data_IF_031496364725
#
_entry.id   IF_031496364725
#
_cell.length_a   1.000
_cell.length_b   1.000
_cell.length_c   1.000
_cell.angle_alpha   90.00
_cell.angle_beta   90.00
_cell.angle_gamma   90.00
#
_symmetry.space_group_name_H-M   'P 1'
#
loop_
_entity.id
_entity.type
_entity.pdbx_description
1 polymer ?
#
# COMPACT_ATOMS: atom_id res chain seq x y z
N UNK A 1 18.04 -6.95 9.12
CA UNK A 1 19.04 -6.81 8.24
C UNK A 1 20.66 -6.71 9.00
N UNK A 2 20.59 -5.41 10.04
CA UNK A 2 21.13 -4.83 10.98
C UNK A 2 21.26 -5.31 12.16
N UNK A 3 20.79 -6.57 12.63
CA UNK A 3 21.35 -7.38 13.68
C UNK A 3 20.14 -6.54 15.09
N UNK A 4 19.34 -6.07 14.78
CA UNK A 4 18.56 -5.37 15.33
C UNK A 4 16.78 -6.56 15.72
N UNK A 5 16.98 -6.18 16.67
CA UNK A 5 15.49 -7.52 16.90
C UNK A 5 13.98 -6.50 16.98
N UNK A 6 13.28 -6.94 15.02
CA UNK A 6 12.58 -6.07 15.10
C UNK A 6 11.03 -6.78 15.06
N UNK A 7 10.24 -6.06 15.89
CA UNK A 7 8.43 -6.81 15.24
C UNK A 7 7.86 -5.68 14.60
N UNK A 8 7.11 -6.33 13.51
CA UNK A 8 5.92 -5.58 12.72
C UNK A 8 4.55 -6.15 13.58
N UNK A 9 4.25 -5.33 13.59
CA UNK A 9 2.63 -5.49 14.03
C UNK A 9 1.54 -4.77 12.85
N UNK A 10 1.00 -5.88 11.97
CA UNK A 10 0.24 -6.03 10.62
C UNK A 10 -1.08 -5.66 11.17
N UNK A 11 -1.78 -4.86 11.20
CA UNK A 11 -3.68 -4.89 11.02
C UNK A 11 -4.22 -6.08 10.25
N UNK A 12 -3.64 -6.00 9.33
CA UNK A 12 -4.33 -7.28 8.39
C UNK A 12 -3.80 -8.37 8.57
N UNK A 13 -4.12 -9.17 7.41
CA UNK A 13 -3.78 -10.98 8.14
C UNK A 13 -2.33 -11.25 7.03
N UNK A 14 -2.08 -10.91 6.06
CA UNK A 14 -1.22 -10.41 5.05
C UNK A 14 -0.65 -9.32 5.14
N UNK A 15 0.87 -8.83 4.82
CA UNK A 15 1.97 -7.83 4.57
C UNK A 15 1.57 -7.39 2.99
N UNK A 16 1.57 -6.07 2.88
CA UNK A 16 1.94 -4.81 1.69
C UNK A 16 0.54 -4.45 1.54
N UNK A 17 -0.46 -3.95 2.52
CA UNK A 17 -1.40 -2.96 2.71
C UNK A 17 -2.02 -2.84 1.57
N UNK A 18 -2.30 -1.90 1.48
CA UNK A 18 -3.01 -1.33 -0.31
C UNK A 18 -2.53 -1.97 -1.55
N UNK A 19 -1.12 -2.14 -1.86
CA UNK A 19 -0.30 -3.09 -2.72
C UNK A 19 -0.84 -4.83 -3.09
N UNK A 20 -1.20 -5.17 -1.73
CA UNK A 20 -1.57 -6.72 -2.06
C UNK A 20 -3.23 -6.78 -1.43
N UNK A 21 -3.27 -6.23 0.12
CA UNK A 21 -5.03 -6.12 0.43
C UNK A 21 -5.98 -5.61 -0.52
N UNK A 22 -5.34 -4.16 -0.79
CA UNK A 22 -6.13 -3.44 -1.22
C UNK A 22 -6.12 -3.42 -2.73
N UNK A 23 -5.80 -4.50 -3.25
CA UNK A 23 -5.17 -4.88 -4.75
C UNK A 23 -5.26 -3.80 -6.09
N UNK A 24 -4.00 -2.43 -5.39
CA UNK A 24 -3.61 -1.94 -5.69
C UNK A 24 -2.05 -2.04 -6.48
N UNK A 25 -1.83 -3.29 -7.53
CA UNK A 25 -0.37 -3.89 -7.24
C UNK A 25 0.48 -3.32 -8.39
N UNK A 26 0.41 -1.78 -8.39
CA UNK A 26 0.80 -1.30 -9.54
C UNK A 26 2.77 -0.62 -8.50
N UNK A 27 3.16 -0.50 -9.06
CA UNK A 27 4.54 -0.48 -8.48
C UNK A 27 5.06 1.29 -9.13
N UNK A 28 4.62 2.30 -8.35
CA UNK A 28 4.65 3.79 -9.19
C UNK A 28 6.05 4.47 -8.27
N UNK A 29 6.26 5.06 -8.96
CA UNK A 29 8.15 5.74 -9.19
C UNK A 29 8.90 4.93 -9.44
N UNK A 30 10.19 5.34 -8.40
CA UNK A 30 11.41 4.95 -8.69
C UNK A 30 11.82 3.34 -7.93
N UNK A 31 12.18 2.95 -8.73
CA UNK A 31 12.73 1.17 -8.55
C UNK A 31 14.44 1.04 -8.24
N UNK A 32 13.94 1.23 -6.89
CA UNK A 32 15.37 0.88 -6.02
C UNK A 32 15.47 0.58 -4.51
N UNK A 33 16.57 0.40 -4.16
CA UNK A 33 16.77 -0.77 -2.76
C UNK A 33 15.71 -1.49 -2.66
N UNK A 34 15.10 -2.00 -1.77
CA UNK A 34 14.03 -2.91 -1.13
C UNK A 34 12.74 -2.97 -1.93
N UNK A 35 12.62 -1.94 -2.91
CA UNK A 35 11.46 -1.89 -3.70
C UNK A 35 12.39 -2.57 -5.25
N UNK A 36 13.45 -2.25 -5.17
CA UNK A 36 14.10 -3.22 -6.72
C UNK A 36 15.00 -5.16 -6.30
N UNK A 37 14.45 -5.13 -4.67
CA UNK A 37 14.60 -6.50 -4.49
C UNK A 37 13.51 -6.74 -4.53
N UNK A 38 12.39 -6.33 -3.79
CA UNK A 38 10.96 -6.96 -4.00
C UNK A 38 10.78 -7.38 -5.58
N UNK A 39 11.02 -6.21 -6.43
CA UNK A 39 10.64 -6.44 -7.73
C UNK A 39 11.67 -7.39 -8.48
N UNK A 40 12.80 -7.60 -8.21
CA UNK A 40 13.16 -8.57 -8.94
C UNK A 40 13.21 -9.89 -8.12
N UNK A 41 12.80 -10.59 -7.14
CA UNK A 41 11.79 -11.71 -6.89
C UNK A 41 10.63 -11.76 -7.03
N UNK A 42 9.91 -11.13 -7.72
CA UNK A 42 8.49 -11.28 -8.67
C UNK A 42 9.22 -11.05 -9.87
N UNK A 43 10.04 -10.88 -10.35
CA UNK A 43 9.78 -11.35 -12.02
C UNK A 43 10.83 -12.71 -11.68
N UNK A 44 11.97 -12.85 -11.04
CA UNK A 44 12.46 -14.09 -11.06
C UNK A 44 11.05 -15.73 -10.81
N UNK A 45 10.36 -15.53 -10.30
CA UNK A 45 9.06 -15.70 -10.02
C UNK A 45 7.86 -15.99 -11.10
N UNK A 46 8.23 -15.16 -12.58
CA UNK A 46 7.38 -14.54 -13.27
C UNK A 46 5.69 -14.20 -12.90
N UNK A 47 6.33 -13.44 -11.80
CA UNK A 47 4.77 -12.36 -11.45
C UNK A 47 4.91 -10.86 -11.37
N UNK A 48 5.91 -10.40 -12.38
CA UNK A 48 5.59 -9.26 -12.83
C UNK A 48 5.21 -9.16 -13.86
N UNK A 49 4.35 -8.12 -13.74
CA UNK A 49 4.16 -8.33 -15.31
C UNK A 49 4.26 -6.60 -15.90
N UNK A 50 4.76 -6.38 -16.85
CA UNK A 50 5.25 -5.27 -17.66
C UNK A 50 3.93 -4.88 -18.15
N UNK A 51 3.08 -3.99 -17.99
CA UNK A 51 1.83 -3.39 -18.71
C UNK A 51 2.12 -3.11 -20.00
N UNK A 52 3.38 -2.92 -20.33
CA UNK A 52 3.67 -2.18 -21.82
C UNK A 52 5.17 -1.94 -21.79
N UNK A 53 5.26 -2.61 -23.29
CA UNK A 53 6.51 -1.65 -24.09
C UNK A 53 6.82 -0.34 -24.33
N UNK A 54 5.90 0.14 -23.76
CA UNK A 54 5.68 1.65 -23.90
C UNK A 54 6.23 2.78 -23.22
N UNK A 55 6.94 3.85 -23.61
CA UNK A 55 7.77 4.62 -22.46
C UNK A 55 6.74 5.69 -21.77
N UNK A 56 5.44 5.47 -21.76
CA UNK A 56 4.10 5.98 -20.62
C UNK A 56 4.17 5.61 -19.50
N UNK A 57 3.85 3.86 -19.50
CA UNK A 57 3.73 3.55 -18.75
C UNK A 57 4.77 2.62 -18.32
N UNK A 58 5.41 2.90 -17.43
CA UNK A 58 6.82 2.71 -16.38
C UNK A 58 6.68 1.45 -15.02
N UNK A 59 5.56 1.79 -14.75
CA UNK A 59 4.83 1.83 -13.38
C UNK A 59 4.74 -0.41 -13.65
N UNK A 60 5.68 -1.30 -13.36
CA UNK A 60 5.51 -2.42 -13.69
C UNK A 60 3.92 -2.44 -12.36
N UNK A 61 3.29 -4.05 -12.87
CA UNK A 61 2.38 -4.87 -11.84
C UNK A 61 2.68 -5.49 -11.10
N UNK A 62 2.24 -6.65 -10.24
CA UNK A 62 2.40 -7.74 -10.03
C UNK A 62 1.45 -8.28 -9.45
N UNK A 63 1.21 -9.75 -9.32
CA UNK A 63 0.36 -10.71 -8.63
C UNK A 63 -0.04 -10.44 -7.01
N UNK A 64 -1.00 -9.88 -6.72
CA UNK A 64 -1.22 -9.73 -5.17
C UNK A 64 -0.63 -10.80 -4.56
N UNK A 65 -1.37 -11.91 -4.78
CA UNK A 65 -1.40 -13.17 -3.85
C UNK A 65 0.26 -13.35 -3.62
N UNK A 66 0.99 -13.45 -5.31
CA UNK A 66 2.42 -13.56 -4.96
C UNK A 66 3.20 -12.62 -3.54
N UNK A 67 2.56 -11.80 -4.40
CA UNK A 67 3.33 -10.52 -3.39
C UNK A 67 3.41 -10.46 -2.21
N UNK A 68 2.16 -10.88 -1.76
CA UNK A 68 2.63 -10.77 0.13
C UNK A 68 3.21 -12.14 0.34
N UNK A 69 3.52 -13.15 -0.29
CA UNK A 69 4.32 -14.50 0.16
C UNK A 69 5.62 -13.54 -0.43
N UNK A 70 6.19 -12.96 -0.84
CA UNK A 70 7.48 -12.45 -1.20
C UNK A 70 8.13 -11.72 0.22
N UNK A 71 6.64 -10.09 0.25
CA UNK A 71 6.88 -9.32 1.31
C UNK A 71 7.01 -10.26 2.49
N UNK A 72 6.68 -11.41 2.79
CA UNK A 72 7.00 -12.39 4.28
C UNK A 72 8.41 -12.85 4.10
N UNK A 73 8.88 -13.69 2.52
CA UNK A 73 10.09 -13.84 2.44
C UNK A 73 10.86 -12.77 3.08
N UNK A 74 10.63 -11.86 2.65
CA UNK A 74 11.59 -10.76 2.75
C UNK A 74 11.73 -9.86 4.33
N UNK A 75 10.86 -10.54 4.85
CA UNK A 75 10.49 -10.05 6.49
C UNK A 75 11.14 -10.92 7.48
N UNK A 76 10.96 -12.21 6.65
CA UNK A 76 11.55 -13.30 7.56
C UNK A 76 13.06 -13.52 7.46
N UNK A 77 13.43 -13.76 6.55
CA UNK A 77 14.75 -13.91 5.90
C UNK A 77 15.43 -12.50 6.57
N UNK A 78 14.74 -11.39 6.56
CA UNK A 78 15.65 -10.07 7.67
C UNK A 78 15.61 -10.50 9.05
N UNK A 79 15.32 -11.35 9.47
CA UNK A 79 14.77 -11.43 10.81
C UNK A 79 13.89 -10.89 11.81
N UNK A 80 12.73 -10.51 10.88
CA UNK A 80 11.93 -9.95 11.86
C UNK A 80 11.15 -10.67 12.05
N UNK A 81 10.17 -10.65 13.30
CA UNK A 81 9.02 -11.01 13.19
C UNK A 81 7.70 -10.33 12.72
N UNK A 82 6.52 -10.83 12.56
CA UNK A 82 5.05 -10.63 12.34
C UNK A 82 4.40 -10.75 13.37
N UNK A 83 3.20 -10.14 13.73
CA UNK A 83 2.07 -9.87 14.67
C UNK A 83 0.73 -9.69 13.61
N UNK A 84 0.37 -10.41 12.71
CA UNK A 84 -0.85 -10.10 12.55
C UNK A 84 -2.21 -10.07 13.36
N UNK A 85 -3.32 -9.27 12.60
CA UNK A 85 -4.37 -8.98 13.35
C UNK A 85 -4.15 -8.48 14.59
N UNK A 86 -3.46 -7.60 14.17
CA UNK A 86 -2.82 -6.51 15.51
C UNK A 86 -2.94 -5.11 15.32
N UNK A 87 -4.26 -4.68 15.81
CA UNK A 87 -4.70 -2.73 15.63
C UNK A 87 -3.82 -2.41 16.66
N UNK A 88 -3.36 -1.23 16.55
CA UNK A 88 -3.00 -0.10 17.37
C UNK A 88 -4.05 0.83 17.80
N UNK A 89 -4.41 0.32 19.59
CA UNK A 89 -6.10 0.68 20.07
C UNK A 89 -4.79 2.11 21.16
N UNK A 90 -3.93 2.31 21.73
CA UNK A 90 -3.55 3.23 22.68
C UNK A 90 -1.81 3.13 22.26
N UNK A 91 -1.27 4.93 22.41
CA UNK A 91 0.15 5.00 22.72
C UNK A 91 0.24 5.70 24.66
N UNK A 92 0.65 5.11 24.95
CA UNK A 92 1.47 5.08 26.40
C UNK A 92 2.31 6.18 26.04
N UNK A 93 2.64 7.34 26.66
CA UNK A 93 3.31 8.70 26.78
C UNK A 93 3.76 8.92 27.84
N UNK A 94 4.95 9.36 28.28
CA UNK A 94 5.66 9.94 29.59
C UNK A 94 5.70 11.39 29.81
N UNK A 95 5.71 11.60 30.97
CA UNK A 95 6.44 13.61 30.72
C UNK A 95 7.15 14.19 29.89
N UNK A 96 8.18 13.64 29.23
CA UNK A 96 9.53 14.12 28.22
C UNK A 96 8.63 13.99 26.65
N UNK A 97 7.14 13.31 26.56
CA UNK A 97 6.34 13.06 24.94
C UNK A 97 7.21 12.38 24.41
N UNK A 98 7.91 10.93 25.31
CA UNK A 98 8.74 9.93 24.51
C UNK A 98 7.47 8.94 24.56
N UNK A 99 7.56 8.02 23.41
CA UNK A 99 6.38 6.82 23.76
C UNK A 99 6.98 5.67 24.71
N UNK A 100 6.57 5.45 25.95
CA UNK A 100 6.38 5.06 26.67
C UNK A 100 6.24 3.10 26.45
N UNK A 101 4.95 3.37 26.05
CA UNK A 101 4.49 1.66 25.63
C UNK A 101 3.09 1.60 24.23
N UNK A 102 3.08 1.06 23.40
CA UNK A 102 2.26 0.92 22.30
C UNK A 102 1.15 -0.45 23.25
N UNK A 103 0.07 -0.13 23.11
CA UNK A 103 -1.14 -1.39 23.19
C UNK A 103 -1.88 -1.75 22.28
N UNK A 104 -1.92 -2.60 21.44
CA UNK A 104 -2.36 -3.82 20.72
C UNK A 104 -3.41 -4.11 20.76
N UNK A 105 -4.67 -4.22 20.47
CA UNK A 105 -5.82 -5.00 20.23
C UNK A 105 -5.34 -6.26 19.08
N UNK A 106 -5.55 -7.50 19.79
CA UNK A 106 -5.25 -8.42 19.25
C UNK A 106 -6.43 -9.72 19.40
N UNK A 107 -6.85 -10.71 18.66
CA UNK A 107 -7.71 -11.92 18.79
C UNK A 107 -6.98 -12.50 20.62
N UNK A 108 -5.93 -12.50 20.68
CA UNK A 108 -5.89 -12.67 22.40
C UNK A 108 -5.87 -11.67 23.53
N UNK A 109 -6.61 -10.39 23.01
CA UNK A 109 -6.46 -9.10 23.52
C UNK A 109 -5.95 -8.51 23.78
N UNK A 110 -5.36 -7.47 24.61
CA UNK A 110 -4.52 -6.37 24.36
C UNK A 110 -3.28 -6.64 25.23
N UNK A 111 -2.12 -6.70 24.13
CA UNK A 111 -1.03 -6.58 24.07
C UNK A 111 -0.03 -5.64 24.49
N UNK A 112 0.67 -5.07 25.22
CA UNK A 112 1.66 -3.93 25.69
C UNK A 112 2.97 -4.68 25.13
N UNK A 113 3.85 -3.57 24.79
CA UNK A 113 4.71 -3.68 23.52
C UNK A 113 5.29 -2.70 24.29
N UNK A 114 6.60 -2.46 24.73
CA UNK A 114 8.02 -1.55 24.85
C UNK A 114 8.88 -2.17 23.96
N UNK A 115 9.36 -1.00 23.32
CA UNK A 115 10.84 -1.01 22.56
C UNK A 115 11.60 0.07 22.45
N UNK A 116 12.89 0.35 22.35
CA UNK A 116 13.89 1.20 22.09
C UNK A 116 13.20 2.64 21.01
N UNK A 117 12.71 1.76 20.34
CA UNK A 117 12.32 2.81 19.01
C UNK A 117 11.07 2.14 18.16
N UNK A 118 10.29 3.03 18.04
CA UNK A 118 8.89 3.01 17.27
C UNK A 118 9.07 3.63 16.07
N UNK A 119 8.59 2.97 15.05
CA UNK A 119 8.53 3.18 13.61
C UNK A 119 6.94 3.13 13.16
N UNK A 120 6.45 4.27 12.58
CA UNK A 120 5.07 4.35 12.37
C UNK A 120 5.33 4.05 10.63
N UNK A 121 4.57 2.97 10.04
CA UNK A 121 4.51 2.80 9.08
C UNK A 121 2.22 2.45 8.57
N UNK A 122 2.18 2.89 9.03
CA UNK A 122 0.37 2.83 9.34
C UNK A 122 -0.25 2.81 8.13
N UNK A 123 0.33 3.60 7.17
CA UNK A 123 0.00 4.73 5.98
C UNK A 123 -0.76 5.78 6.44
N UNK A 124 -1.59 5.64 7.44
CA UNK A 124 -2.32 7.00 7.37
C UNK A 124 -1.94 7.98 8.68
N UNK A 125 -0.32 7.54 9.24
CA UNK A 125 -0.05 8.06 10.51
C UNK A 125 -0.73 7.96 11.68
N UNK A 126 -1.23 6.68 11.85
CA UNK A 126 -2.14 5.98 13.43
C UNK A 126 -1.28 6.58 14.53
N UNK A 127 0.33 5.58 14.50
CA UNK A 127 0.95 5.76 15.61
C UNK A 127 1.14 7.60 16.16
N UNK A 128 1.51 8.05 14.67
CA UNK A 128 1.65 9.75 15.10
C UNK A 128 0.59 10.57 15.60
N UNK A 129 -0.37 10.49 15.07
CA UNK A 129 -1.75 10.82 15.65
C UNK A 129 -2.30 10.41 16.94
N UNK A 130 -1.83 9.13 17.69
CA UNK A 130 -2.27 8.75 19.13
C UNK A 130 -1.16 8.99 19.86
N UNK A 131 0.17 8.98 19.74
CA UNK A 131 1.04 10.08 19.88
C UNK A 131 0.78 11.59 20.28
N UNK A 132 -0.27 12.30 19.83
CA UNK A 132 -0.55 13.30 19.86
C UNK A 132 0.31 14.54 18.78
N UNK A 133 0.95 13.68 18.08
CA UNK A 133 1.66 14.19 16.91
C UNK A 133 0.23 15.52 16.25
N UNK A 134 0.42 16.66 15.57
CA UNK A 134 -0.63 18.06 15.17
C UNK A 134 -0.32 17.12 13.51
N UNK A 135 -1.69 16.84 13.34
CA UNK A 135 -1.81 16.05 11.74
C UNK A 135 -2.91 17.33 11.04
N UNK A 136 -3.41 16.99 9.62
CA UNK A 136 -4.46 17.84 9.27
C UNK A 136 -5.55 16.60 8.32
N UNK A 137 -6.47 16.63 8.45
CA UNK A 137 -7.26 15.14 7.95
C UNK A 137 -8.08 16.10 6.83
N UNK A 138 -7.40 15.27 5.41
CA UNK A 138 -8.39 15.50 4.43
C UNK A 138 -7.30 16.82 3.55
N UNK A 139 -7.92 16.87 2.15
CA UNK A 139 -6.79 17.96 1.18
C UNK A 139 -8.15 18.82 1.11
N UNK A 140 -7.84 20.00 1.27
CA UNK A 140 -8.55 21.33 1.13
C UNK A 140 -8.47 22.20 -0.27
N UNK A 141 -7.20 21.36 -1.07
CA UNK A 141 -6.89 21.87 -2.55
C UNK A 141 -7.67 21.87 -3.80
N UNK A 142 -7.98 20.97 -4.25
CA UNK A 142 -8.93 20.82 -5.16
C UNK A 142 -10.66 21.21 -4.62
N UNK A 143 -11.00 22.57 -4.59
CA UNK A 143 -12.26 23.51 -4.88
C UNK A 143 -13.04 22.65 -3.69
N UNK A 144 -12.79 21.98 -2.23
CA UNK A 144 -13.28 21.35 -1.50
C UNK A 144 -13.54 19.93 -2.01
N UNK A 145 -13.61 19.10 -2.54
CA UNK A 145 -13.55 17.67 -3.15
C UNK A 145 -12.22 17.06 -2.00
N UNK A 146 -12.66 16.13 -1.01
CA UNK A 146 -12.10 15.18 -0.58
C UNK A 146 -11.80 14.00 -1.50
N UNK A 147 -10.73 14.27 -2.27
CA UNK A 147 -9.81 13.16 -2.90
C UNK A 147 -8.96 12.48 -2.36
N UNK A 148 -10.02 11.41 -1.82
CA UNK A 148 -9.50 10.27 -1.03
C UNK A 148 -9.35 9.08 -2.17
N UNK A 149 -8.38 8.56 -2.25
CA UNK A 149 -7.84 6.94 -2.63
C UNK A 149 -8.45 6.40 -3.79
N UNK A 150 -7.19 5.85 -4.18
CA UNK A 150 -7.06 5.36 -5.60
C UNK A 150 -7.80 4.27 -5.44
N UNK A 151 -8.73 3.59 -5.35
CA UNK A 151 -9.06 2.52 -5.88
C UNK A 151 -8.64 1.50 -6.48
N UNK A 152 -8.37 0.31 -5.82
CA UNK A 152 -7.54 -0.95 -6.86
C UNK A 152 -8.88 -2.10 -7.23
N UNK A 153 -8.70 -2.01 -8.17
CA UNK A 153 -9.69 -3.24 -8.65
C UNK A 153 -8.95 -4.35 -9.14
N UNK A 154 -9.29 -5.78 -8.57
CA UNK A 154 -8.77 -6.95 -9.48
C UNK A 154 -9.57 -7.14 -10.55
N UNK A 155 -9.33 -7.41 -11.67
CA UNK A 155 -10.17 -8.10 -12.55
C UNK A 155 -10.02 -8.96 -13.15
N UNK A 156 -10.95 -10.40 -12.18
CA UNK A 156 -10.75 -11.60 -12.85
C UNK A 156 -11.63 -11.57 -14.26
N UNK A 157 -11.17 -12.06 -15.25
CA UNK A 157 -11.57 -12.74 -16.40
C UNK A 157 -11.54 -11.26 -17.11
N UNK A 158 -11.13 -10.45 -17.17
CA UNK A 158 -11.34 -8.99 -17.82
C UNK A 158 -10.34 -9.01 -18.84
N UNK A 159 -10.53 -9.00 -20.23
CA UNK A 159 -10.19 -8.80 -20.79
C UNK A 159 -9.05 -7.38 -21.65
N UNK A 160 -8.18 -6.99 -21.35
CA UNK A 160 -7.36 -6.15 -21.13
C UNK A 160 -7.34 -5.74 -22.75
N UNK A 161 -7.38 -6.36 -23.86
CA UNK A 161 -7.20 -5.80 -24.91
C UNK A 161 -8.59 -5.12 -25.26
N UNK A 162 -9.91 -6.01 -24.92
CA UNK A 162 -10.99 -5.38 -25.45
C UNK A 162 -11.35 -4.15 -24.64
N UNK A 163 -10.74 -3.52 -23.06
CA UNK A 163 -11.06 -2.17 -22.42
C UNK A 163 -10.08 -1.54 -23.28
N UNK A 164 -8.89 -1.75 -23.51
CA UNK A 164 -8.28 -0.47 -24.10
C UNK A 164 -8.72 -0.08 -25.24
N UNK A 165 -9.33 -0.99 -26.10
CA UNK A 165 -9.64 -0.96 -27.35
C UNK A 165 -11.15 0.25 -27.05
N UNK A 166 -12.15 -0.17 -25.72
CA UNK A 166 -13.37 0.71 -25.34
C UNK A 166 -13.32 1.83 -24.84
N UNK A 167 -12.22 1.93 -24.40
CA UNK A 167 -11.28 3.63 -23.35
C UNK A 167 -10.88 4.20 -24.73
N UNK A 168 -10.24 3.98 -25.69
CA UNK A 168 -10.10 4.51 -27.13
C UNK A 168 -11.46 5.14 -27.51
N UNK A 169 -12.17 4.11 -27.85
CA UNK A 169 -13.97 4.55 -28.49
C UNK A 169 -13.96 5.54 -27.65
N UNK A 170 -13.92 5.35 -26.18
CA UNK A 170 -14.75 6.12 -25.86
C UNK A 170 -14.27 7.32 -25.54
N UNK A 171 -12.89 7.42 -25.67
CA UNK A 171 -11.75 8.85 -25.75
C UNK A 171 -12.10 9.80 -26.59
N UNK A 172 -12.14 8.78 -28.10
CA UNK A 172 -12.53 9.80 -29.27
C UNK A 172 -14.16 10.36 -29.34
N UNK A 173 -15.10 9.20 -28.78
CA UNK A 173 -16.29 9.94 -28.79
C UNK A 173 -16.40 11.37 -27.82
N UNK A 174 -16.23 11.17 -26.74
CA UNK A 174 -15.95 12.34 -26.02
C UNK A 174 -15.00 13.81 -26.57
N UNK A 175 -13.80 13.51 -27.05
CA UNK A 175 -13.53 14.47 -27.97
C UNK A 175 -14.46 14.88 -29.36
N UNK A 176 -15.30 14.39 -29.94
CA UNK A 176 -16.21 14.63 -30.86
C UNK A 176 -17.25 15.23 -30.37
N UNK A 177 -17.42 15.09 -29.08
CA UNK A 177 -18.56 16.08 -28.13
C UNK A 177 -17.85 17.42 -27.63
N UNK A 178 -16.49 17.64 -28.07
CA UNK A 178 -15.99 18.92 -27.62
C UNK A 178 -14.89 18.93 -26.07
N UNK A 179 -15.29 17.40 -25.51
CA UNK A 179 -14.50 17.23 -24.29
C UNK A 179 -13.07 17.00 -24.13
N UNK A 180 -11.99 18.07 -23.81
CA UNK A 180 -10.98 17.91 -24.04
C UNK A 180 -9.84 16.84 -23.07
N UNK A 181 -10.43 16.48 -21.91
CA UNK A 181 -10.17 16.33 -21.14
C UNK A 181 -11.54 15.05 -20.30
N UNK A 182 -11.60 13.88 -20.92
CA UNK A 182 -12.40 12.92 -20.60
C UNK A 182 -12.95 11.91 -19.32
N UNK A 183 -13.58 12.14 -18.27
CA UNK A 183 -13.06 11.70 -16.90
C UNK A 183 -13.13 9.78 -17.49
N UNK A 184 -12.16 9.22 -16.71
CA UNK A 184 -11.38 7.40 -17.32
C UNK A 184 -12.99 6.82 -17.53
N UNK A 185 -13.23 6.00 -17.97
CA UNK A 185 -13.96 5.41 -18.40
C UNK A 185 -14.47 3.93 -17.06
N UNK A 186 -15.01 4.09 -16.10
CA UNK A 186 -15.62 3.55 -15.39
C UNK A 186 -16.24 2.25 -15.49
N UNK A 187 -15.94 0.59 -15.58
CA UNK A 187 -16.51 0.09 -15.62
C UNK A 187 -17.29 -0.60 -14.30
N UNK A 188 -18.39 -0.85 -14.20
CA UNK A 188 -19.03 -1.31 -13.00
C UNK A 188 -19.55 -2.48 -13.33
#
# INVERSE_FOLDING_TARGET
>A
RHGKHTILFEKGTTLGGIATNGYVPQIAGGIEGICLEFTQKLEAAGQLRKLYDKPYYRNPSFEPEYGKLVLEDMVFSAGARVIYDSTLFFVEMDTDRMIKSLIFYTKGGYMQVKASMYIDSTGDGDLAALAGVPYEVGGQDFAGLNISSTQGSRWAGANLTKYLAAEADWKKSQKAKGIEKPLPLVYV
#
